data_IF_504599813166
#
_entry.id   IF_504599813166
#
_cell.length_a   1.000
_cell.length_b   1.000
_cell.length_c   1.000
_cell.angle_alpha   90.00
_cell.angle_beta   90.00
_cell.angle_gamma   90.00
#
_symmetry.space_group_name_H-M   'P 1'
#
loop_
_entity.id
_entity.type
_entity.pdbx_description
1 polymer ?
#
# COMPACT_ATOMS: atom_id res chain seq x y z
N UNK A 1 27.82 53.71 -1.49
CA UNK A 1 29.17 53.07 -1.94
C UNK A 1 29.21 52.19 -2.64
N UNK A 2 29.86 52.63 -3.60
CA UNK A 2 30.59 51.25 -4.23
C UNK A 2 32.51 51.51 -3.44
N UNK A 3 33.19 50.18 -4.30
CA UNK A 3 33.19 49.13 -5.05
C UNK A 3 34.57 48.75 -4.51
N UNK A 4 34.89 47.43 -5.76
CA UNK A 4 36.70 46.63 -5.89
C UNK A 4 36.83 45.97 -5.30
N UNK A 5 37.68 45.12 -5.69
CA UNK A 5 38.06 44.19 -6.86
C UNK A 5 39.35 43.61 -6.56
N UNK A 6 39.39 42.59 -7.33
CA UNK A 6 41.29 41.97 -7.58
C UNK A 6 40.90 40.51 -7.92
N UNK A 7 41.08 39.67 -8.84
CA UNK A 7 42.04 39.63 -10.20
C UNK A 7 43.15 38.98 -10.03
N UNK A 8 43.36 38.23 -11.37
CA UNK A 8 44.21 37.53 -12.01
C UNK A 8 44.20 35.94 -12.24
N UNK A 9 44.45 35.27 -13.28
CA UNK A 9 45.30 35.44 -14.22
C UNK A 9 45.09 34.37 -15.65
N UNK A 10 45.40 35.03 -16.48
CA UNK A 10 45.21 34.20 -17.76
C UNK A 10 46.56 33.57 -18.17
N UNK A 11 46.97 32.68 -18.77
CA UNK A 11 48.21 31.74 -19.70
C UNK A 11 47.03 30.95 -20.48
N UNK A 12 47.02 30.97 -22.35
CA UNK A 12 47.55 31.29 -23.54
C UNK A 12 48.59 30.55 -23.81
N UNK A 13 48.31 30.09 -25.21
CA UNK A 13 49.50 29.27 -26.39
C UNK A 13 48.82 28.36 -26.98
N UNK A 14 49.14 28.55 -28.35
CA UNK A 14 48.20 27.67 -29.69
C UNK A 14 49.62 26.38 -30.20
N UNK A 15 48.98 26.09 -30.96
CA UNK A 15 49.76 24.96 -32.21
C UNK A 15 50.85 25.85 -33.04
N UNK A 16 51.74 25.45 -33.83
CA UNK A 16 51.71 23.94 -34.49
C UNK A 16 52.61 23.12 -35.39
N UNK A 17 52.91 22.11 -35.69
CA UNK A 17 53.48 21.33 -36.78
C UNK A 17 54.85 21.02 -36.69
N UNK A 18 54.91 19.30 -37.70
CA UNK A 18 55.77 19.56 -38.60
C UNK A 18 56.50 18.61 -38.55
N UNK A 19 56.74 17.38 -39.31
CA UNK A 19 58.23 17.26 -40.10
C UNK A 19 57.94 15.17 -40.02
N UNK A 20 57.44 14.72 -41.29
CA UNK A 20 57.93 14.00 -42.24
C UNK A 20 59.11 13.10 -42.56
N UNK A 21 59.25 11.97 -42.76
CA UNK A 21 59.92 11.30 -43.84
C UNK A 21 59.59 10.36 -44.34
N UNK A 22 59.66 10.20 -45.78
CA UNK A 22 59.25 9.32 -46.62
C UNK A 22 59.83 7.84 -46.59
N UNK A 23 59.23 6.43 -47.22
CA UNK A 23 60.12 5.81 -47.99
C UNK A 23 59.06 4.89 -48.87
N UNK A 24 59.31 4.92 -49.88
CA UNK A 24 58.30 3.94 -50.93
C UNK A 24 58.88 2.72 -51.26
N UNK A 25 58.08 1.85 -52.17
CA UNK A 25 57.83 0.75 -52.71
C UNK A 25 56.83 -0.48 -52.22
N UNK A 26 56.02 -1.25 -53.04
CA UNK A 26 55.62 -1.35 -54.53
C UNK A 26 54.32 -1.98 -54.42
N UNK A 27 53.48 -1.97 -55.41
CA UNK A 27 52.84 -3.10 -56.04
C UNK A 27 52.11 -3.80 -55.66
N UNK A 28 50.89 -4.43 -55.41
CA UNK A 28 50.38 -5.22 -56.27
C UNK A 28 48.90 -4.96 -56.31
N UNK A 29 47.62 -5.30 -56.97
CA UNK A 29 46.17 -5.14 -57.19
C UNK A 29 45.90 -6.14 -57.17
N UNK A 30 44.61 -6.17 -56.13
CA UNK A 30 43.79 -6.99 -55.42
C UNK A 30 42.54 -6.93 -54.67
N UNK A 31 41.57 -7.25 -55.24
CA UNK A 31 40.20 -6.46 -55.12
C UNK A 31 39.81 -6.80 -54.11
N UNK A 32 39.11 -5.24 -53.43
CA UNK A 32 38.61 -5.31 -51.88
C UNK A 32 37.59 -6.49 -51.99
N UNK A 33 37.43 -7.45 -50.77
CA UNK A 33 36.37 -7.90 -50.12
C UNK A 33 36.59 -7.48 -48.67
N UNK A 34 36.50 -6.15 -48.18
CA UNK A 34 36.10 -6.17 -46.61
C UNK A 34 34.93 -6.78 -45.96
N UNK A 35 34.98 -7.83 -45.30
CA UNK A 35 33.78 -8.47 -44.97
C UNK A 35 33.92 -7.28 -43.45
N UNK A 36 33.03 -6.51 -43.33
CA UNK A 36 32.36 -5.56 -42.64
C UNK A 36 31.69 -6.73 -41.45
N UNK A 37 32.23 -7.15 -40.40
CA UNK A 37 31.73 -7.72 -39.41
C UNK A 37 30.91 -6.41 -38.75
N UNK A 38 29.92 -6.09 -39.21
CA UNK A 38 29.43 -4.85 -38.58
C UNK A 38 28.51 -6.14 -37.10
N UNK A 39 29.38 -6.14 -36.29
CA UNK A 39 28.43 -6.24 -35.18
C UNK A 39 27.57 -5.61 -34.77
N UNK A 40 26.77 -5.87 -34.95
CA UNK A 40 24.68 -5.87 -34.69
C UNK A 40 25.31 -6.11 -33.00
N UNK A 41 25.49 -5.26 -32.15
CA UNK A 41 25.70 -4.94 -30.95
C UNK A 41 23.98 -5.04 -30.24
N UNK A 42 23.17 -6.14 -30.95
CA UNK A 42 21.59 -6.31 -29.90
C UNK A 42 21.79 -5.64 -28.95
N UNK A 43 21.70 -4.98 -28.38
CA UNK A 43 21.44 -3.97 -27.38
C UNK A 43 19.91 -4.64 -26.69
N UNK A 44 19.76 -6.21 -26.83
CA UNK A 44 18.87 -6.70 -25.81
C UNK A 44 19.12 -5.41 -24.83
N UNK A 45 17.61 -4.46 -24.82
CA UNK A 45 17.08 -3.69 -24.09
C UNK A 45 16.38 -5.30 -23.07
N UNK A 46 16.78 -5.70 -21.90
CA UNK A 46 16.35 -6.40 -21.05
C UNK A 46 15.18 -5.33 -20.37
N UNK A 47 13.59 -5.70 -21.03
CA UNK A 47 13.10 -5.26 -20.58
C UNK A 47 12.69 -5.72 -18.94
N UNK A 48 13.65 -5.13 -18.05
CA UNK A 48 13.35 -5.65 -16.52
C UNK A 48 11.32 -5.71 -15.96
N UNK A 49 11.70 -6.79 -16.40
CA UNK A 49 9.68 -6.86 -15.84
C UNK A 49 9.32 -5.87 -14.56
N UNK A 50 8.58 -5.49 -15.08
CA UNK A 50 8.33 -4.31 -13.74
C UNK A 50 7.25 -5.57 -12.91
N UNK A 51 7.27 -5.47 -11.67
CA UNK A 51 6.51 -6.06 -10.94
C UNK A 51 4.78 -5.58 -10.66
N UNK A 52 4.10 -6.61 -11.09
CA UNK A 52 3.00 -6.61 -10.98
C UNK A 52 2.12 -7.17 -10.63
N UNK A 53 0.89 -6.79 -10.94
CA UNK A 53 -0.63 -7.85 -10.47
C UNK A 53 -0.88 -9.40 -10.79
N UNK A 54 0.25 -9.41 -11.71
CA UNK A 54 0.75 -10.94 -12.21
C UNK A 54 1.43 -11.41 -11.28
N UNK A 55 2.39 -11.20 -11.04
CA UNK A 55 3.64 -11.52 -10.12
C UNK A 55 2.59 -12.37 -8.83
N UNK A 56 2.07 -11.44 -7.88
CA UNK A 56 0.68 -11.49 -7.04
C UNK A 56 -0.07 -12.62 -7.01
N UNK A 57 -0.70 -13.11 -8.39
CA UNK A 57 -1.68 -13.87 -9.26
C UNK A 57 -0.61 -15.03 -8.55
N UNK A 58 0.64 -15.31 -9.28
CA UNK A 58 1.06 -16.82 -9.10
C UNK A 58 1.47 -17.12 -7.81
N UNK A 59 1.71 -16.36 -7.25
CA UNK A 59 1.98 -16.47 -5.25
C UNK A 59 0.40 -16.84 -5.19
N UNK A 60 -0.54 -16.36 -5.14
CA UNK A 60 -1.81 -16.63 -4.50
C UNK A 60 -2.22 -17.50 -4.97
N UNK A 61 -2.33 -17.97 -6.28
CA UNK A 61 -3.09 -19.66 -7.27
C UNK A 61 -1.75 -20.74 -6.21
N UNK A 62 -0.09 -20.04 -6.10
CA UNK A 62 0.31 -21.55 -5.36
C UNK A 62 -0.02 -21.75 -3.96
N UNK A 63 -0.36 -20.57 -3.47
CA UNK A 63 -0.84 -20.67 -1.82
C UNK A 63 -2.39 -21.49 -1.81
N UNK A 64 -3.50 -21.46 -2.98
CA UNK A 64 -4.41 -21.57 -2.61
C UNK A 64 -4.22 -23.52 -3.11
N UNK A 65 -3.24 -23.69 -3.77
CA UNK A 65 -2.81 -25.36 -4.17
C UNK A 65 -2.62 -25.86 -2.85
N UNK A 66 -2.05 -25.02 -1.66
CA UNK A 66 -1.09 -25.81 -0.61
C UNK A 66 -2.45 -26.23 0.70
N UNK A 67 -1.78 -26.57 1.91
CA UNK A 67 -2.24 -26.55 2.94
C UNK A 67 -2.42 -24.71 3.84
N UNK A 68 -3.38 -24.42 4.07
CA UNK A 68 -3.11 -23.02 5.16
C UNK A 68 -1.89 -23.23 6.40
N UNK A 69 -1.04 -21.69 5.94
CA UNK A 69 -0.12 -21.70 7.62
C UNK A 69 -0.25 -20.53 7.73
N UNK A 70 -0.77 -20.38 9.10
CA UNK A 70 -0.97 -19.51 9.91
C UNK A 70 0.63 -18.41 9.89
N UNK A 71 0.76 -16.90 9.48
CA UNK A 71 1.89 -16.41 10.33
C UNK A 71 2.10 -16.39 11.19
N UNK A 72 3.30 -16.66 12.44
CA UNK A 72 3.56 -16.72 13.60
C UNK A 72 3.46 -15.11 14.09
N UNK A 73 2.73 -15.73 15.52
CA UNK A 73 2.67 -14.62 16.07
C UNK A 73 3.60 -13.95 16.45
N UNK A 74 3.66 -12.34 17.07
CA UNK A 74 4.64 -11.66 17.69
C UNK A 74 4.40 -12.12 19.23
N UNK A 75 5.63 -12.03 19.85
CA UNK A 75 5.27 -12.19 21.49
C UNK A 75 4.93 -11.79 22.25
N UNK A 76 4.05 -12.56 23.51
CA UNK A 76 3.12 -12.19 24.07
C UNK A 76 2.92 -10.99 24.87
N UNK A 77 4.68 -10.73 25.17
CA UNK A 77 4.27 -9.37 26.39
C UNK A 77 3.92 -8.28 25.61
N UNK A 78 4.09 -8.36 23.93
CA UNK A 78 3.88 -7.03 23.39
C UNK A 78 2.45 -6.97 22.65
N UNK A 79 1.32 -8.83 22.55
CA UNK A 79 0.11 -8.68 22.32
C UNK A 79 -0.77 -8.69 23.51
N UNK A 80 0.06 -8.40 24.64
CA UNK A 80 -1.13 -7.55 25.75
C UNK A 80 -0.69 -6.19 26.30
N UNK A 81 -0.27 -5.23 25.62
CA UNK A 81 -0.12 -4.26 25.74
C UNK A 81 -1.74 -3.45 25.39
N UNK A 82 -1.87 -2.02 26.49
CA UNK A 82 -3.24 -1.69 25.81
C UNK A 82 -2.69 -0.44 24.54
N UNK A 83 -4.16 0.29 23.91
CA UNK A 83 -4.21 0.57 23.26
C UNK A 83 -3.58 2.06 23.51
N UNK A 84 -3.26 2.89 24.82
CA UNK A 84 -2.94 3.55 24.84
C UNK A 84 -1.21 3.66 24.82
N UNK A 85 -0.57 2.06 25.48
CA UNK A 85 0.75 2.23 25.05
C UNK A 85 0.90 1.74 23.68
N UNK A 86 0.44 0.95 22.88
CA UNK A 86 0.53 1.08 21.19
C UNK A 86 0.29 2.25 20.26
N UNK A 87 -0.31 3.21 20.70
CA UNK A 87 -0.24 4.14 19.75
C UNK A 87 1.08 5.07 20.58
N UNK A 88 1.87 5.17 21.42
CA UNK A 88 2.97 6.06 21.51
C UNK A 88 4.10 5.08 21.10
N UNK A 89 3.97 3.70 19.73
CA UNK A 89 4.73 3.66 19.32
C UNK A 89 4.59 4.12 17.86
N UNK A 90 5.52 4.74 17.27
CA UNK A 90 5.81 5.46 16.32
C UNK A 90 7.17 5.29 15.20
N UNK A 91 6.89 5.35 13.91
CA UNK A 91 8.24 5.24 13.47
C UNK A 91 8.58 6.77 13.27
N UNK A 92 9.99 6.72 13.57
CA UNK A 92 10.69 7.88 13.24
C UNK A 92 10.27 8.68 12.23
N UNK A 93 10.38 10.19 11.75
CA UNK A 93 9.41 10.54 10.45
C UNK A 93 11.16 10.54 9.56
N UNK A 94 11.98 10.72 9.85
CA UNK A 94 13.48 10.18 9.11
C UNK A 94 13.40 8.83 8.62
N UNK A 95 12.68 8.03 9.06
CA UNK A 95 13.12 6.21 8.83
C UNK A 95 11.65 6.10 8.07
N UNK A 96 10.68 6.68 8.00
CA UNK A 96 9.59 6.69 6.87
C UNK A 96 10.30 5.95 5.57
N UNK A 97 9.50 5.36 4.80
CA UNK A 97 9.90 5.53 3.37
C UNK A 97 9.35 6.38 2.39
N UNK A 98 10.37 7.22 1.81
CA UNK A 98 9.90 7.96 1.01
C UNK A 98 9.66 9.54 1.51
N UNK A 99 10.47 9.88 2.24
CA UNK A 99 10.12 11.18 3.28
C UNK A 99 9.98 12.40 3.09
N UNK A 100 10.29 12.81 1.56
CA UNK A 100 10.57 13.80 0.99
C UNK A 100 9.41 13.33 -0.38
N UNK A 101 8.89 12.43 -0.61
CA UNK A 101 8.06 12.29 -1.70
C UNK A 101 6.61 12.66 -1.45
N UNK A 102 5.81 12.87 -2.06
CA UNK A 102 4.32 13.40 -1.93
C UNK A 102 3.39 12.32 -1.23
N UNK A 103 3.87 11.24 -1.86
CA UNK A 103 3.28 10.09 -1.17
C UNK A 103 4.80 9.48 -0.03
N UNK A 104 4.53 9.40 1.12
CA UNK A 104 5.40 9.10 2.23
C UNK A 104 4.14 7.57 2.40
N UNK A 105 5.30 6.83 3.01
CA UNK A 105 4.84 5.43 3.42
C UNK A 105 5.44 5.03 5.20
N UNK A 106 4.52 4.99 5.86
CA UNK A 106 4.70 4.76 7.68
C UNK A 106 4.29 3.66 7.71
N UNK A 107 5.56 3.05 7.82
CA UNK A 107 5.35 1.54 8.78
C UNK A 107 4.80 1.79 9.72
N UNK A 108 4.06 0.34 10.61
CA UNK A 108 3.55 0.03 11.92
C UNK A 108 4.31 -1.01 12.66
N UNK A 109 5.05 -0.70 13.44
CA UNK A 109 5.27 -2.12 14.35
C UNK A 109 4.27 -3.14 14.87
N UNK A 110 4.36 -3.98 15.04
CA UNK A 110 3.73 -5.01 15.18
C UNK A 110 3.36 -5.16 16.67
N UNK A 111 1.90 -5.48 16.98
CA UNK A 111 1.91 -5.19 18.31
C UNK A 111 0.68 -4.54 19.26
N UNK A 112 -0.02 -5.13 20.31
CA UNK A 112 -1.64 -5.20 20.51
C UNK A 112 -2.52 -6.07 19.71
N UNK A 113 -3.23 -5.93 19.51
CA UNK A 113 -4.03 -6.71 18.74
C UNK A 113 -3.63 -7.11 16.76
N UNK A 114 -2.81 -6.30 16.95
CA UNK A 114 -2.00 -6.77 15.39
C UNK A 114 -0.84 -7.33 15.43
N UNK A 115 -0.82 -9.25 16.07
CA UNK A 115 0.14 -9.93 16.45
C UNK A 115 0.75 -10.71 15.17
N UNK A 116 -0.33 -11.14 13.58
CA UNK A 116 0.66 -10.94 13.32
C UNK A 116 1.32 -10.41 11.69
N UNK A 117 2.51 -10.58 11.51
CA UNK A 117 3.22 -9.14 10.61
C UNK A 117 3.05 -9.64 9.44
N UNK A 118 3.57 -8.42 8.95
CA UNK A 118 2.92 -8.53 7.34
C UNK A 118 4.27 -7.92 6.87
N UNK A 119 4.79 -8.72 5.57
CA UNK A 119 5.91 -8.48 4.94
C UNK A 119 5.58 -7.00 4.23
N UNK A 120 6.90 -6.25 4.12
CA UNK A 120 6.51 -5.10 2.99
C UNK A 120 8.02 -5.20 2.21
N UNK A 121 7.53 -4.91 0.79
CA UNK A 121 8.28 -4.38 0.00
C UNK A 121 8.26 -3.52 -1.01
N UNK A 122 9.40 -3.01 -1.29
CA UNK A 122 9.54 -1.63 -2.39
C UNK A 122 9.61 -1.97 -4.03
N UNK A 123 8.91 -1.93 -4.37
CA UNK A 123 9.45 -1.61 -5.46
C UNK A 123 9.42 -0.15 -6.34
N UNK A 124 10.68 -0.49 -7.45
CA UNK A 124 11.24 0.32 -8.22
C UNK A 124 11.87 -0.23 -9.34
N UNK A 125 11.55 0.62 -10.85
CA UNK A 125 12.13 0.38 -11.67
C UNK A 125 13.36 -0.67 -12.28
N UNK A 126 14.29 -1.02 -11.07
CA UNK A 126 15.18 -1.74 -10.93
C UNK A 126 15.19 -3.38 -9.68
N UNK A 127 14.16 -2.94 -9.28
CA UNK A 127 14.36 -3.88 -8.54
C UNK A 127 13.16 -3.90 -7.47
N UNK A 128 12.64 -5.37 -6.98
CA UNK A 128 11.73 -5.61 -5.67
C UNK A 128 12.64 -6.19 -4.82
N UNK A 129 12.83 -5.21 -3.38
CA UNK A 129 13.41 -5.04 -2.36
C UNK A 129 12.80 -5.05 -1.21
N UNK A 130 12.53 -6.10 -0.20
CA UNK A 130 12.14 -6.13 1.39
C UNK A 130 12.59 -5.24 1.84
N UNK A 131 11.42 -4.38 2.85
CA UNK A 131 11.48 -3.24 3.66
C UNK A 131 12.48 -4.50 4.96
N UNK A 132 12.95 -3.94 5.69
CA UNK A 132 13.59 -4.64 7.12
C UNK A 132 13.32 -3.62 7.83
N UNK A 133 12.92 -4.60 8.77
CA UNK A 133 12.24 -4.02 10.16
C UNK A 133 13.50 -3.62 10.79
N UNK A 134 13.56 -2.61 11.41
CA UNK A 134 15.05 -2.07 12.34
C UNK A 134 13.85 -1.40 13.59
N UNK A 135 13.48 -2.09 14.60
CA UNK A 135 13.69 -1.51 16.17
C UNK A 135 14.11 0.26 16.56
N UNK A 136 14.82 0.57 16.16
CA UNK A 136 15.88 1.83 16.06
C UNK A 136 15.56 3.23 15.01
N UNK A 137 14.77 2.54 14.38
CA UNK A 137 13.98 3.22 13.56
C UNK A 137 11.92 3.78 14.20
N UNK A 138 12.33 3.16 15.36
CA UNK A 138 11.01 3.63 16.09
C UNK A 138 11.16 4.03 17.29
N UNK A 139 9.96 5.33 17.63
CA UNK A 139 10.18 5.59 19.47
C UNK A 139 9.50 4.56 19.92
N UNK A 140 9.79 4.41 20.84
CA UNK A 140 9.38 3.39 22.15
C UNK A 140 8.34 3.79 23.23
N UNK A 141 7.91 3.60 24.04
CA UNK A 141 7.10 4.13 24.84
C UNK A 141 8.08 4.12 25.98
N UNK A 142 9.13 3.45 26.55
CA UNK A 142 10.42 3.40 27.14
C UNK A 142 11.36 3.05 26.66
N UNK A 143 12.57 3.77 27.73
CA UNK A 143 13.91 2.37 26.91
C UNK A 143 13.56 0.94 26.80
N UNK A 144 13.21 0.89 28.61
CA UNK A 144 12.65 -0.65 29.14
C UNK A 144 11.77 -1.37 28.10
N UNK A 145 10.86 -0.69 27.38
CA UNK A 145 10.22 -1.08 26.40
C UNK A 145 10.68 -1.63 25.23
N UNK A 146 11.93 -0.54 24.78
CA UNK A 146 12.80 -0.86 23.72
C UNK A 146 13.50 -2.41 23.87
N UNK A 147 13.88 -2.75 25.01
CA UNK A 147 14.75 -3.87 25.43
C UNK A 147 14.06 -5.13 24.97
N UNK A 148 12.86 -5.15 25.47
CA UNK A 148 11.64 -6.44 25.52
C UNK A 148 11.34 -6.88 23.91
N UNK A 149 11.63 -5.49 22.64
CA UNK A 149 11.39 -5.64 21.72
C UNK A 149 12.17 -6.56 20.59
N UNK A 150 11.96 -7.69 20.36
CA UNK A 150 12.56 -8.50 19.22
C UNK A 150 12.91 -7.47 18.41
N UNK A 151 14.51 -7.77 18.02
CA UNK A 151 14.90 -7.18 16.74
C UNK A 151 14.07 -7.42 15.17
N UNK A 152 13.86 -8.49 15.26
CA UNK A 152 12.87 -9.17 13.99
C UNK A 152 11.65 -9.47 14.09
N UNK A 153 10.75 -8.03 15.17
CA UNK A 153 9.50 -8.04 15.32
C UNK A 153 8.08 -7.83 14.33
N UNK A 154 8.96 -7.51 13.31
CA UNK A 154 7.98 -7.21 11.79
C UNK A 154 7.05 -6.27 11.97
N UNK A 155 6.51 -5.86 11.21
CA UNK A 155 5.21 -4.40 10.44
C UNK A 155 4.18 -5.43 10.58
N UNK A 156 2.90 -4.68 11.56
CA UNK A 156 1.17 -4.60 11.35
C UNK A 156 0.97 -4.60 10.25
N UNK A 157 1.12 -3.81 9.69
CA UNK A 157 0.73 -2.52 8.62
C UNK A 157 1.89 -1.41 7.91
N UNK A 158 0.93 -0.55 7.58
CA UNK A 158 1.62 0.73 7.37
C UNK A 158 0.94 1.92 6.73
N UNK A 159 0.27 3.39 7.01
CA UNK A 159 0.12 4.19 6.28
C UNK A 159 0.92 4.73 5.15
N UNK A 160 0.08 5.51 4.30
CA UNK A 160 0.29 5.89 3.32
C UNK A 160 0.28 7.55 3.56
N UNK A 161 0.53 8.22 3.83
CA UNK A 161 1.21 9.99 3.58
C UNK A 161 0.88 10.53 3.17
N UNK A 162 0.24 12.03 3.10
CA UNK A 162 0.13 12.41 1.73
C UNK A 162 -0.46 13.89 2.25
N UNK A 163 -0.24 15.01 1.66
CA UNK A 163 -0.45 16.10 1.82
C UNK A 163 -1.92 17.01 1.66
N UNK A 164 -2.93 16.69 2.68
CA UNK A 164 -4.25 16.76 2.80
C UNK A 164 -4.58 18.14 3.51
N UNK A 165 -3.98 18.78 4.18
CA UNK A 165 -4.00 19.79 4.73
C UNK A 165 -3.27 21.55 4.82
N UNK A 166 -2.22 20.66 3.71
CA UNK A 166 -1.20 22.21 3.23
C UNK A 166 -0.26 21.42 2.34
N UNK A 167 0.39 22.38 1.24
CA UNK A 167 1.84 21.53 0.59
C UNK A 167 2.76 20.95 1.56
N UNK A 168 3.08 21.11 2.26
CA UNK A 168 4.23 20.89 3.13
C UNK A 168 3.60 19.65 4.57
N UNK A 169 2.27 19.21 4.63
CA UNK A 169 1.44 18.47 5.55
C UNK A 169 1.76 16.81 4.78
N UNK A 170 2.44 15.99 5.99
CA UNK A 170 2.55 14.70 6.22
C UNK A 170 1.22 13.75 6.65
N UNK A 171 -0.29 14.17 6.08
CA UNK A 171 -1.22 13.85 6.79
C UNK A 171 -1.55 12.39 6.39
N UNK A 172 -1.66 11.34 7.47
CA UNK A 172 -2.02 10.00 7.15
C UNK A 172 -3.62 9.97 6.14
N UNK A 173 -4.01 9.43 4.56
CA UNK A 173 -4.62 9.66 4.14
C UNK A 173 -4.77 8.30 4.02
N UNK A 174 -4.31 6.93 3.85
CA UNK A 174 -4.53 5.49 3.61
C UNK A 174 -3.73 4.68 5.11
N UNK A 175 -4.71 3.76 5.65
CA UNK A 175 -3.80 2.87 6.78
C UNK A 175 -4.58 1.56 6.27
N UNK A 176 -3.30 0.64 6.23
CA UNK A 176 -3.39 -0.51 5.78
C UNK A 176 -2.99 -1.05 7.33
N UNK A 177 -3.90 -1.85 8.21
CA UNK A 177 -3.68 -2.24 9.40
C UNK A 177 -4.78 -2.87 9.79
N UNK A 178 -4.51 -4.23 10.69
CA UNK A 178 -5.89 -5.39 11.12
C UNK A 178 -6.06 -6.49 9.98
N UNK A 179 -5.56 -7.24 9.49
CA UNK A 179 -6.45 -8.37 8.79
C UNK A 179 -6.04 -8.05 7.36
N UNK A 180 -7.45 -8.21 6.56
CA UNK A 180 -7.26 -7.45 5.11
C UNK A 180 -8.09 -6.44 4.89
N UNK A 181 -8.14 -5.83 6.10
CA UNK A 181 -8.41 -3.84 6.25
C UNK A 181 -7.86 -2.70 5.55
N UNK A 182 -9.04 -2.04 5.25
CA UNK A 182 -8.19 -0.40 4.74
C UNK A 182 -9.01 0.88 5.32
N UNK A 183 -8.44 1.38 5.80
CA UNK A 183 -9.12 2.91 5.43
C UNK A 183 -8.58 4.18 4.97
N UNK A 184 -9.47 4.88 4.71
CA UNK A 184 -9.38 6.56 3.54
C UNK A 184 -9.48 7.68 4.43
N UNK A 185 -8.62 8.70 4.28
CA UNK A 185 -9.38 9.59 4.32
C UNK A 185 -8.76 11.22 3.39
N UNK A 186 -10.02 11.90 3.44
CA UNK A 186 -9.74 12.52 2.43
C UNK A 186 -9.46 14.14 3.31
N UNK A 187 -8.99 15.18 2.44
CA UNK A 187 -9.04 16.48 3.12
C UNK A 187 -10.39 16.62 3.76
N UNK A 188 -10.10 17.22 5.02
CA UNK A 188 -11.23 17.51 6.44
C UNK A 188 -12.13 16.41 6.48
N UNK A 189 -11.56 15.25 6.21
CA UNK A 189 -12.42 14.09 6.90
C UNK A 189 -11.70 13.91 8.09
N UNK A 190 -11.89 12.88 9.44
CA UNK A 190 -11.36 12.11 9.73
C UNK A 190 -11.62 10.47 9.69
N UNK A 191 -11.09 9.57 10.43
CA UNK A 191 -10.83 8.08 10.11
C UNK A 191 -12.31 7.71 10.67
N UNK A 192 -13.02 6.84 10.01
CA UNK A 192 -14.74 6.36 10.47
C UNK A 192 -14.87 4.80 9.85
N UNK A 193 -15.42 4.75 8.80
CA UNK A 193 -15.88 3.10 7.83
C UNK A 193 -14.37 3.05 7.38
N UNK A 194 -14.51 1.40 7.51
CA UNK A 194 -13.41 0.92 6.72
C UNK A 194 -13.65 -0.17 5.77
N UNK A 195 -13.19 -0.29 4.89
CA UNK A 195 -13.38 -1.05 3.30
C UNK A 195 -12.62 -2.22 3.66
N UNK A 196 -13.10 -4.18 3.63
CA UNK A 196 -11.93 -4.97 3.69
C UNK A 196 -11.67 -5.45 2.12
N UNK A 197 -10.83 -6.33 2.17
CA UNK A 197 -10.37 -7.16 0.39
C UNK A 197 -11.76 -8.18 0.56
N UNK A 198 -11.75 -8.87 1.43
CA UNK A 198 -13.36 -9.86 0.97
C UNK A 198 -14.28 -10.38 2.61
N UNK A 199 -15.16 -10.23 2.39
CA UNK A 199 -15.73 -11.18 3.62
C UNK A 199 -16.17 -12.56 3.40
N UNK A 200 -16.20 -13.43 4.44
CA UNK A 200 -15.93 -14.80 4.29
C UNK A 200 -17.09 -15.44 5.23
N UNK A 201 -18.17 -15.79 5.04
CA UNK A 201 -19.31 -16.54 5.68
C UNK A 201 -19.95 -15.67 6.90
N UNK A 202 -19.84 -14.17 6.65
CA UNK A 202 -20.33 -13.12 7.77
C UNK A 202 -21.60 -13.63 8.05
N UNK A 203 -21.97 -13.08 9.03
CA UNK A 203 -23.38 -12.87 9.73
C UNK A 203 -23.98 -14.36 9.77
N UNK A 204 -23.37 -15.16 9.07
CA UNK A 204 -23.49 -17.36 9.25
C UNK A 204 -23.59 -17.61 10.53
N UNK A 205 -24.17 -19.04 11.03
CA UNK A 205 -24.15 -19.27 12.23
C UNK A 205 -22.63 -20.05 12.62
N UNK A 206 -21.78 -20.45 11.70
CA UNK A 206 -21.02 -21.44 11.59
C UNK A 206 -19.52 -20.50 12.03
N UNK A 207 -19.54 -18.88 12.01
CA UNK A 207 -18.83 -18.05 12.20
C UNK A 207 -17.89 -17.46 10.90
N UNK A 208 -17.83 -15.80 11.21
CA UNK A 208 -16.76 -15.26 10.13
C UNK A 208 -15.68 -16.22 9.86
N UNK A 209 -14.86 -16.08 8.80
CA UNK A 209 -13.55 -16.09 8.15
C UNK A 209 -12.73 -14.66 7.72
N UNK A 210 -11.71 -14.72 8.72
CA UNK A 210 -11.15 -13.62 8.15
C UNK A 210 -9.34 -13.07 7.87
N UNK A 211 -9.29 -13.81 6.33
CA UNK A 211 -8.20 -13.94 5.66
C UNK A 211 -7.67 -12.45 5.51
N UNK A 212 -6.26 -12.23 6.10
CA UNK A 212 -5.65 -11.52 5.99
C UNK A 212 -4.86 -11.24 4.72
N UNK A 213 -3.97 -9.50 4.85
CA UNK A 213 -3.15 -9.32 3.99
C UNK A 213 -1.76 -9.76 4.18
N UNK A 214 -0.79 -10.11 3.61
CA UNK A 214 0.59 -10.95 4.49
C UNK A 214 1.64 -10.35 3.47
N UNK A 215 1.54 -9.99 2.45
CA UNK A 215 2.54 -9.30 1.96
C UNK A 215 1.95 -7.90 0.64
N UNK A 216 2.75 -7.16 1.07
CA UNK A 216 2.33 -5.63 0.45
C UNK A 216 3.72 -5.43 -0.47
N UNK A 217 3.41 -5.30 -1.77
CA UNK A 217 4.59 -4.48 -2.78
C UNK A 217 3.84 -3.22 -2.82
N UNK A 218 4.94 -1.82 -2.40
CA UNK A 218 4.87 -0.77 -3.04
C UNK A 218 5.48 -0.28 -3.74
N UNK A 219 4.79 0.26 -4.55
CA UNK A 219 5.78 0.86 -6.03
C UNK A 219 5.82 2.20 -5.93
N UNK A 220 7.35 2.67 -5.96
CA UNK A 220 7.82 3.97 -5.67
C UNK A 220 7.21 4.97 -6.65
N UNK A 221 6.41 5.38 -6.27
CA UNK A 221 5.94 6.79 -7.29
C UNK A 221 7.92 7.57 -7.53
N UNK A 222 7.08 8.20 -9.18
CA UNK A 222 8.24 8.86 -9.68
C UNK A 222 7.63 10.55 -8.72
N UNK A 223 8.50 11.45 -8.41
CA UNK A 223 7.95 12.71 -8.39
C UNK A 223 6.79 13.58 -8.50
N UNK A 224 6.43 13.09 -10.26
CA UNK A 224 5.33 13.76 -10.90
C UNK A 224 4.33 13.10 -10.70
N UNK A 225 4.12 11.65 -10.38
CA UNK A 225 2.92 11.15 -9.92
C UNK A 225 2.02 11.51 -9.54
N UNK A 226 0.90 11.31 -10.02
CA UNK A 226 -0.30 12.04 -9.26
C UNK A 226 -0.99 10.45 -8.61
N UNK A 227 -0.47 9.11 -8.47
CA UNK A 227 -1.06 8.37 -8.21
C UNK A 227 -0.07 7.33 -7.64
N UNK A 228 -0.58 6.48 -6.38
CA UNK A 228 0.62 5.30 -5.80
C UNK A 228 -0.12 4.17 -6.11
N UNK A 229 0.44 3.06 -6.37
CA UNK A 229 0.13 1.51 -6.87
C UNK A 229 1.19 0.76 -5.63
N UNK A 230 -0.16 -0.08 -4.87
CA UNK A 230 0.10 -0.84 -4.04
C UNK A 230 -0.25 -2.34 -4.51
N UNK A 231 0.66 -3.18 -4.51
CA UNK A 231 0.02 -4.31 -4.71
C UNK A 231 -0.09 -5.11 -3.42
N UNK A 232 -0.95 -6.16 -2.73
CA UNK A 232 -1.09 -6.92 -1.90
C UNK A 232 -1.63 -8.77 -1.81
N UNK A 233 -0.93 -9.32 -1.12
CA UNK A 233 -1.01 -10.94 -1.32
C UNK A 233 -2.14 -11.12 -0.04
N UNK A 234 -3.07 -11.58 -0.66
CA UNK A 234 -4.12 -11.91 0.74
C UNK A 234 -4.19 -13.54 1.28
N UNK A 235 -4.48 -14.13 2.40
CA UNK A 235 -4.13 -15.06 2.52
C UNK A 235 -4.92 -15.87 3.57
N UNK A 236 -5.45 -17.09 3.65
CA UNK A 236 -6.08 -17.69 4.72
C UNK A 236 -6.83 -19.25 4.49
N UNK A 237 -7.41 -19.44 5.20
CA UNK A 237 -7.65 -20.74 5.56
C UNK A 237 -8.61 -21.27 3.98
N UNK A 238 -9.63 -20.22 4.04
CA UNK A 238 -10.77 -20.27 3.00
C UNK A 238 -10.52 -19.47 1.53
N UNK A 239 -9.84 -19.34 1.60
CA UNK A 239 -9.10 -18.67 -0.13
C UNK A 239 -7.68 -17.72 -0.18
N UNK A 240 -7.14 -17.67 -0.92
CA UNK A 240 -5.81 -16.88 -1.32
C UNK A 240 -6.68 -15.65 -1.96
N UNK A 241 -5.62 -14.42 -2.23
CA UNK A 241 -6.31 -13.15 -3.66
C UNK A 241 -5.08 -12.69 -3.15
N UNK A 242 -5.12 -12.16 -4.92
CA UNK A 242 -3.85 -10.86 -5.19
C UNK A 242 -5.19 -9.93 -5.49
N UNK A 243 -4.03 -8.61 -4.86
CA UNK A 243 -4.87 -7.34 -4.97
C UNK A 243 -3.85 -6.30 -5.47
N UNK A 244 -4.36 -5.07 -6.28
CA UNK A 244 -3.97 -4.27 -7.03
C UNK A 244 -4.80 -3.08 -6.56
N UNK A 245 -4.01 -1.98 -5.64
CA UNK A 245 -5.03 -1.14 -5.04
C UNK A 245 -3.76 0.11 -5.93
N UNK A 246 -4.82 1.32 -7.28
CA UNK A 246 -4.51 2.13 -7.33
C UNK A 246 -5.15 3.17 -6.68
N UNK A 247 -4.38 4.29 -6.05
CA UNK A 247 -4.70 5.83 -4.72
C UNK A 247 -4.52 6.75 -5.69
N UNK A 248 -5.58 7.56 -5.71
CA UNK A 248 -5.57 8.76 -6.44
C UNK A 248 -6.45 9.59 -5.35
N UNK A 249 -5.52 10.39 -5.06
CA UNK A 249 -6.22 11.82 -4.57
C UNK A 249 -6.62 12.88 -5.52
N UNK A 250 -8.28 13.24 -5.17
CA UNK A 250 -8.80 13.94 -6.00
C UNK A 250 -9.28 15.18 -5.30
N UNK A 251 -8.57 16.43 -5.12
CA UNK A 251 -9.02 17.32 -3.83
C UNK A 251 -9.65 17.00 -2.75
N UNK A 252 -10.94 17.18 -2.73
CA UNK A 252 -11.89 16.63 -1.44
C UNK A 252 -12.11 15.08 -1.40
N UNK A 253 -11.63 14.24 -2.13
CA UNK A 253 -11.63 12.90 -2.68
C UNK A 253 -10.65 11.83 -2.24
N UNK A 254 -10.81 10.80 -2.61
CA UNK A 254 -9.74 9.97 -2.66
C UNK A 254 -10.19 8.86 -2.91
N UNK A 255 -10.09 8.46 -4.75
CA UNK A 255 -10.47 7.22 -5.26
C UNK A 255 -9.53 6.23 -4.96
N UNK A 256 -9.72 4.95 -4.75
CA UNK A 256 -9.02 3.58 -4.80
C UNK A 256 -9.79 2.75 -5.49
N UNK A 257 -8.86 3.10 -6.53
CA UNK A 257 -9.86 1.47 -7.70
C UNK A 257 -8.84 0.05 -6.95
N UNK A 258 -9.87 -0.99 -6.63
CA UNK A 258 -9.39 -2.15 -6.51
C UNK A 258 -9.56 -2.91 -7.96
N UNK A 259 -8.15 -3.74 -8.16
CA UNK A 259 -8.56 -4.89 -9.07
C UNK A 259 -8.15 -6.33 -8.03
N UNK A 260 -8.83 -7.56 -7.80
CA UNK A 260 -8.40 -8.34 -6.96
C UNK A 260 -9.29 -9.71 -7.84
N UNK A 261 -8.69 -10.76 -7.49
CA UNK A 261 -8.18 -12.16 -7.75
C UNK A 261 -8.25 -13.05 -6.82
N UNK A 262 -9.04 -13.75 -6.59
CA UNK A 262 -9.65 -14.63 -5.73
C UNK A 262 -9.67 -15.89 -6.42
N UNK A 263 -8.93 -16.83 -4.69
CA UNK A 263 -8.11 -18.19 -5.17
C UNK A 263 -9.25 -18.98 -4.42
N UNK A 264 -10.69 -19.77 -4.14
CA UNK A 264 -10.44 -20.44 -2.93
C UNK A 264 -9.72 -21.93 -2.89
N UNK A 265 -9.48 -22.06 -1.47
CA UNK A 265 -9.33 -22.78 -1.12
C UNK A 265 -9.99 -24.01 -0.32
N UNK A 266 -10.62 -23.54 0.07
CA UNK A 266 -11.77 -24.46 1.01
C UNK A 266 -13.21 -24.74 0.65
N UNK A 267 -14.35 -24.94 0.46
CA UNK A 267 -15.37 -24.57 0.49
C UNK A 267 -16.19 -23.46 1.24
N UNK A 268 -16.41 -22.40 0.19
CA UNK A 268 -17.13 -21.23 1.62
C UNK A 268 -18.57 -21.02 1.06
N UNK A 269 -19.53 -20.59 1.69
CA UNK A 269 -20.98 -20.95 2.07
C UNK A 269 -21.37 -19.39 1.37
N UNK A 270 -20.62 -18.21 1.93
CA UNK A 270 -20.93 -16.97 1.94
C UNK A 270 -19.40 -16.16 1.16
N UNK A 271 -19.41 -15.38 0.32
CA UNK A 271 -18.67 -14.35 0.11
C UNK A 271 -18.74 -13.08 -0.44
N UNK A 272 -18.19 -11.73 0.36
CA UNK A 272 -18.60 -10.50 0.21
C UNK A 272 -17.43 -10.02 -0.57
N UNK A 273 -17.71 -9.17 -1.69
CA UNK A 273 -17.00 -8.49 -2.50
C UNK A 273 -17.10 -7.34 -1.96
N UNK A 274 -15.86 -6.38 -2.68
CA UNK A 274 -15.99 -4.90 -1.49
C UNK A 274 -17.14 -4.61 -0.71
N UNK A 275 -16.71 -5.51 0.70
CA UNK A 275 -17.09 -5.17 1.99
C UNK A 275 -16.50 -3.81 2.24
N UNK A 276 -17.47 -2.98 3.35
CA UNK A 276 -17.39 -1.94 3.94
C UNK A 276 -17.71 -2.32 5.76
N UNK A 277 -17.28 -1.94 6.77
CA UNK A 277 -17.47 -1.84 7.66
C UNK A 277 -17.48 -0.68 8.43
N UNK A 278 -18.72 -0.72 9.23
CA UNK A 278 -18.91 1.17 9.97
C UNK A 278 -19.63 0.61 11.26
N UNK A 279 -19.92 1.92 11.94
CA UNK A 279 -20.49 1.57 13.30
C UNK A 279 -21.42 2.91 13.46
N UNK A 280 -22.62 2.25 14.05
CA UNK A 280 -24.16 2.79 14.40
C UNK A 280 -24.25 2.61 15.25
N UNK A 281 -24.48 3.55 16.62
CA UNK A 281 -25.21 3.61 17.70
C UNK A 281 -26.22 3.78 18.03
N UNK A 282 -26.26 5.50 18.07
CA UNK A 282 -27.84 5.97 17.79
C UNK A 282 -27.76 6.83 17.27
N UNK A 283 -28.93 7.47 16.12
CA UNK A 283 -29.53 9.05 15.57
C UNK A 283 -30.32 9.08 15.00
N UNK A 284 -30.41 9.59 13.85
CA UNK A 284 -31.79 10.40 13.39
C UNK A 284 -33.08 9.08 13.64
N UNK A 285 -32.80 7.92 13.29
CA UNK A 285 -33.91 6.85 13.95
C UNK A 285 -33.60 5.94 14.78
N UNK A 286 -34.43 5.76 15.84
CA UNK A 286 -34.66 5.10 16.75
C UNK A 286 -35.02 5.85 18.04
N UNK A 287 -34.53 5.67 19.46
CA UNK A 287 -34.72 6.54 20.57
C UNK A 287 -33.02 6.37 21.22
N UNK A 288 -32.92 7.41 21.16
CA UNK A 288 -31.56 8.11 21.57
C UNK A 288 -31.63 7.48 23.60
N UNK A 289 -30.28 6.94 23.76
CA UNK A 289 -30.02 6.42 25.11
C UNK A 289 -30.05 7.17 25.92
N UNK A 290 -30.26 6.74 27.16
CA UNK A 290 -30.90 7.73 28.02
C UNK A 290 -29.06 8.38 28.33
N UNK A 291 -29.28 9.79 29.45
CA UNK A 291 -28.01 10.24 29.42
C UNK A 291 -26.75 10.76 28.31
N UNK A 292 -27.35 10.43 26.82
CA UNK A 292 -26.61 10.77 25.77
C UNK A 292 -27.05 12.41 25.26
N UNK A 293 -25.90 13.12 25.42
CA UNK A 293 -25.79 14.61 25.17
C UNK A 293 -25.78 15.13 24.27
N UNK A 294 -25.07 14.12 23.37
CA UNK A 294 -25.18 14.27 21.62
C UNK A 294 -26.27 13.74 21.07
N UNK A 295 -26.84 14.68 19.92
CA UNK A 295 -27.76 14.01 19.09
C UNK A 295 -27.54 12.94 18.59
N UNK A 296 -26.36 12.63 18.01
CA UNK A 296 -25.99 11.36 17.30
C UNK A 296 -24.54 10.74 17.50
N UNK A 297 -24.61 9.26 17.40
CA UNK A 297 -23.34 9.44 17.35
C UNK A 297 -23.49 7.65 16.26
N UNK A 298 -22.90 8.20 15.69
CA UNK A 298 -22.14 7.23 14.12
C UNK A 298 -20.83 7.39 13.33
N UNK A 299 -20.95 6.27 12.45
CA UNK A 299 -19.57 6.54 11.41
C UNK A 299 -20.66 6.77 10.24
N UNK A 300 -21.81 5.70 9.71
CA UNK A 300 -22.63 5.69 8.33
C UNK A 300 -23.80 5.85 9.26
N UNK A 301 -24.90 6.29 8.37
CA UNK A 301 -26.58 6.15 8.78
C UNK A 301 -27.21 5.30 8.05
N UNK A 302 -26.73 5.08 6.96
CA UNK A 302 -27.38 4.12 5.67
C UNK A 302 -26.77 3.85 4.91
N UNK A 303 -27.23 2.60 3.90
CA UNK A 303 -26.58 2.48 2.80
C UNK A 303 -27.33 2.58 1.62
N UNK A 304 -26.53 3.02 0.75
CA UNK A 304 -27.15 4.29 -0.36
C UNK A 304 -27.10 2.97 -1.74
N UNK A 305 -27.76 2.47 -2.57
CA UNK A 305 -27.13 1.64 -3.53
C UNK A 305 -28.11 1.91 -4.78
N UNK A 306 -27.68 2.10 -5.71
CA UNK A 306 -28.03 2.60 -6.95
C UNK A 306 -28.14 0.42 -7.84
N UNK A 307 -29.38 0.41 -8.17
CA UNK A 307 -29.66 -0.91 -8.59
C UNK A 307 -29.26 -1.07 -10.16
N UNK A 308 -29.19 -2.02 -10.79
CA UNK A 308 -29.19 -2.28 -12.65
C UNK A 308 -30.07 -1.50 -12.99
N UNK A 309 -31.65 -1.63 -12.80
CA UNK A 309 -32.41 -1.00 -13.08
C UNK A 309 -33.10 0.43 -13.33
N UNK A 310 -31.92 1.02 -12.48
CA UNK A 310 -31.35 2.66 -12.04
C UNK A 310 -32.15 2.98 -10.65
N UNK A 311 -33.22 2.39 -10.14
CA UNK A 311 -33.38 2.96 -8.77
C UNK A 311 -32.46 3.17 -7.82
N UNK A 312 -32.39 3.82 -6.81
CA UNK A 312 -31.92 4.64 -5.87
C UNK A 312 -32.36 3.96 -4.69
N UNK A 313 -31.96 3.36 -3.64
CA UNK A 313 -32.57 2.41 -2.44
C UNK A 313 -31.71 2.92 -1.42
N UNK A 314 -31.90 3.43 -0.18
CA UNK A 314 -31.53 3.90 0.82
C UNK A 314 -32.10 3.15 1.82
N UNK A 315 -31.44 2.03 2.60
CA UNK A 315 -31.40 1.79 3.79
C UNK A 315 -30.63 2.61 4.95
N UNK A 316 -31.70 3.20 5.73
CA UNK A 316 -30.96 3.57 7.17
C UNK A 316 -30.42 2.73 8.40
N UNK A 317 -29.44 2.67 8.38
CA UNK A 317 -28.36 1.78 9.77
C UNK A 317 -29.53 1.54 11.29
N UNK A 318 -29.34 0.67 11.44
CA UNK A 318 -30.10 0.22 12.91
C UNK A 318 -29.07 -0.42 14.08
N UNK A 319 -29.20 -0.01 15.73
CA UNK A 319 -28.65 -0.68 16.16
C UNK A 319 -29.74 -1.64 17.29
N UNK A 320 -30.11 -2.69 16.13
CA UNK A 320 -30.74 -3.73 16.90
C UNK A 320 -30.23 -4.62 17.97
N UNK A 321 -31.49 -5.13 19.19
CA UNK A 321 -30.54 -5.80 20.17
C UNK A 321 -29.99 -7.52 19.56
N UNK A 322 -30.41 -7.52 18.44
CA UNK A 322 -30.54 -9.18 18.18
C UNK A 322 -29.15 -8.75 16.59
N UNK A 323 -28.50 -9.68 16.20
CA UNK A 323 -28.06 -9.71 14.69
C UNK A 323 -29.40 -9.44 14.03
N UNK A 324 -29.12 -8.76 12.99
CA UNK A 324 -30.11 -8.74 11.88
C UNK A 324 -29.29 -8.88 10.42
N UNK A 325 -29.77 -9.93 9.49
CA UNK A 325 -29.29 -9.50 7.81
C UNK A 325 -30.30 -9.11 6.93
N UNK A 326 -29.96 -8.27 6.72
CA UNK A 326 -30.73 -7.59 5.06
C UNK A 326 -30.34 -7.30 3.65
N UNK A 327 -31.46 -8.56 2.70
CA UNK A 327 -30.52 -8.36 1.91
C UNK A 327 -31.58 -7.87 1.00
N UNK A 328 -31.02 -7.19 -0.37
CA UNK A 328 -31.78 -6.69 -1.25
C UNK A 328 -30.55 -7.19 -2.56
N UNK A 329 -31.83 -8.40 -3.33
CA UNK A 329 -31.81 -8.98 -4.40
C UNK A 329 -31.81 -7.68 -5.74
N UNK A 330 -30.74 -7.46 -6.41
CA UNK A 330 -30.66 -6.51 -7.44
C UNK A 330 -29.71 -6.79 -8.50
N UNK A 331 -30.15 -7.38 -9.85
CA UNK A 331 -29.06 -7.57 -10.82
C UNK A 331 -28.45 -5.90 -10.84
N UNK A 332 -27.43 -6.64 -12.01
CA UNK A 332 -26.69 -5.35 -12.49
C UNK A 332 -26.40 -4.14 -11.35
N UNK A 333 -25.60 -4.40 -9.96
CA UNK A 333 -25.68 -3.21 -9.20
C UNK A 333 -24.59 -2.38 -9.98
N UNK A 334 -24.75 -0.77 -9.88
CA UNK A 334 -23.79 -0.04 -10.24
C UNK A 334 -23.01 0.94 -9.42
N UNK A 335 -23.65 0.74 -7.92
CA UNK A 335 -22.73 1.23 -6.99
C UNK A 335 -23.73 1.24 -5.67
N UNK A 336 -22.97 1.19 -4.27
CA UNK A 336 -23.93 1.04 -3.24
C UNK A 336 -22.44 1.05 -2.04
#
# INVERSE_FOLDING_TARGET
>A
MLPNSIGSGLIGGTCPARGVQLSAWGRRFGPLILASFLGSALFFTTVAQAFDLNDVNIQAKQLAASGYVATPKIPEALSQIDQATFDRIAIKPSAALWPSARFGISPIAAGFMYQQPVSLYEVTAQSVAPVVFDKAKFDWPSPAFAQMVPANLGFAGFSVDYPLTGQDSHDVMITFLGGAQFGVVAANQVPGAHARGVAIDTGLPQGEKFPMFTKFWLVRPESTDSQLTIYALLDGESLTGAYEFVVRPNGDQVDVQVTANLFPRNGISRVGLAPMSTMYYYGQIGQRPAGQWRPAAYESDGLLMHTGEGNWVFRSLRNPSELRTNQFDADGIRGF
#
